data_IF_513477093332
#
_entry.id   IF_513477093332
#
_cell.length_a   1.000
_cell.length_b   1.000
_cell.length_c   1.000
_cell.angle_alpha   90.00
_cell.angle_beta   90.00
_cell.angle_gamma   90.00
#
_symmetry.space_group_name_H-M   'P 1'
#
loop_
_entity.id
_entity.type
_entity.pdbx_description
1 polymer ?
#
# COMPACT_ATOMS: atom_id res chain seq x y z
N UNK A 1 18.72 19.48 -6.79
CA UNK A 1 17.28 18.46 -6.69
C UNK A 1 16.62 18.65 -6.15
N UNK A 2 15.22 19.07 -6.56
CA UNK A 2 14.23 19.48 -5.78
C UNK A 2 13.92 18.12 -4.66
N UNK A 3 14.35 17.13 -4.70
CA UNK A 3 13.76 15.78 -4.08
C UNK A 3 14.59 16.15 -2.46
N UNK A 4 15.87 17.01 -2.19
CA UNK A 4 16.47 16.65 -0.97
C UNK A 4 15.92 17.24 -0.04
N UNK A 5 15.64 16.90 1.35
CA UNK A 5 14.84 17.41 2.28
C UNK A 5 16.10 18.40 2.26
N UNK A 6 15.31 19.83 3.35
CA UNK A 6 15.67 21.01 3.93
C UNK A 6 16.29 20.76 5.14
N UNK A 7 16.23 19.66 5.81
CA UNK A 7 16.82 19.21 7.22
C UNK A 7 16.56 18.06 6.78
N UNK A 8 17.74 17.24 6.90
CA UNK A 8 17.64 15.65 7.54
C UNK A 8 18.02 14.85 9.01
N UNK A 9 18.38 15.92 9.32
CA UNK A 9 18.30 15.74 11.07
C UNK A 9 17.24 15.84 11.77
N UNK A 10 16.98 15.07 12.83
CA UNK A 10 16.25 15.98 13.76
C UNK A 10 16.34 17.11 14.39
N UNK A 11 15.38 17.77 14.95
CA UNK A 11 15.22 19.34 15.40
C UNK A 11 14.45 19.14 16.54
N UNK A 12 15.05 19.93 17.78
CA UNK A 12 14.06 20.09 19.02
C UNK A 12 13.78 22.04 19.00
N UNK A 13 12.55 22.41 18.55
CA UNK A 13 11.99 23.75 18.42
C UNK A 13 11.08 24.32 19.42
N UNK A 14 11.40 25.43 19.96
CA UNK A 14 10.69 25.82 21.48
C UNK A 14 9.15 25.42 20.61
N UNK A 15 7.83 25.37 21.63
CA UNK A 15 7.04 25.36 20.90
C UNK A 15 5.86 26.65 20.23
N UNK A 16 6.73 27.52 21.38
CA UNK A 16 6.12 28.96 21.05
C UNK A 16 6.55 29.39 19.97
N UNK A 17 7.81 29.38 19.17
CA UNK A 17 8.66 29.50 17.84
C UNK A 17 7.40 28.88 16.78
N UNK A 18 6.70 28.04 17.04
CA UNK A 18 5.48 27.19 16.12
C UNK A 18 4.40 27.81 16.08
N UNK A 19 4.21 29.12 17.10
CA UNK A 19 2.94 29.40 17.09
C UNK A 19 1.97 28.31 18.15
N UNK A 20 2.21 27.47 18.92
CA UNK A 20 1.84 26.14 19.66
C UNK A 20 1.65 27.03 21.41
N UNK A 21 0.58 27.22 21.78
CA UNK A 21 0.25 27.37 22.67
C UNK A 21 0.00 26.41 23.62
N UNK A 22 1.61 26.01 24.26
CA UNK A 22 1.96 25.03 25.16
C UNK A 22 2.03 25.49 26.17
N UNK A 23 2.94 24.49 27.38
CA UNK A 23 3.44 25.04 28.85
C UNK A 23 4.78 25.86 28.13
N UNK A 24 5.03 27.03 28.72
CA UNK A 24 6.21 27.82 28.18
C UNK A 24 7.58 27.46 27.68
N UNK A 25 8.24 26.16 28.79
CA UNK A 25 8.96 25.03 28.44
C UNK A 25 8.91 23.77 27.74
N UNK A 26 7.79 23.92 26.58
CA UNK A 26 7.71 22.82 26.10
C UNK A 26 8.33 23.13 24.88
N UNK A 27 9.05 22.16 24.14
CA UNK A 27 9.32 21.61 22.70
C UNK A 27 8.63 20.77 21.91
N UNK A 28 8.82 20.81 20.94
CA UNK A 28 8.25 20.23 19.57
C UNK A 28 9.83 19.21 18.67
N UNK A 29 9.51 18.18 19.12
CA UNK A 29 10.61 17.14 18.57
C UNK A 29 10.32 16.63 17.18
N UNK A 30 11.05 17.27 16.14
CA UNK A 30 11.05 16.93 14.88
C UNK A 30 12.06 15.22 14.71
N UNK A 31 11.20 14.22 13.97
CA UNK A 31 12.12 13.36 13.82
C UNK A 31 12.99 13.38 12.84
N UNK A 32 14.06 13.10 12.17
CA UNK A 32 15.27 13.04 11.05
C UNK A 32 14.33 12.53 9.97
N UNK A 33 14.34 13.32 8.87
CA UNK A 33 13.84 12.43 7.14
C UNK A 33 14.91 11.80 6.77
N UNK A 34 14.69 10.25 5.81
CA UNK A 34 15.60 10.10 5.35
C UNK A 34 16.01 10.48 3.86
N UNK A 35 14.96 11.04 2.90
CA UNK A 35 14.85 11.51 2.04
C UNK A 35 13.76 12.69 1.35
N UNK A 36 13.49 13.75 0.11
CA UNK A 36 12.63 14.18 -0.07
C UNK A 36 10.88 13.68 0.36
N UNK A 37 10.99 11.89 -0.46
CA UNK A 37 9.93 12.12 -0.49
C UNK A 37 9.81 10.66 0.86
N UNK A 38 10.64 10.72 1.56
CA UNK A 38 10.62 9.26 2.39
C UNK A 38 11.20 10.12 3.85
N UNK A 39 9.83 10.66 4.70
CA UNK A 39 9.78 11.51 5.77
C UNK A 39 10.08 10.49 7.44
N UNK A 40 9.94 11.92 7.64
CA UNK A 40 10.03 11.65 9.64
C UNK A 40 8.91 10.22 9.88
N UNK A 41 7.83 10.25 9.34
CA UNK A 41 6.81 9.76 9.85
C UNK A 41 7.06 8.17 9.35
N UNK A 42 7.84 7.89 8.12
CA UNK A 42 8.60 6.41 7.67
C UNK A 42 9.65 6.19 8.67
N UNK A 43 10.34 7.17 9.46
CA UNK A 43 11.32 7.35 10.05
C UNK A 43 10.76 6.02 11.79
N UNK A 44 9.53 7.03 12.23
CA UNK A 44 8.73 6.88 13.15
C UNK A 44 8.13 5.36 13.09
N UNK A 45 7.68 4.53 11.60
CA UNK A 45 7.17 3.84 11.41
C UNK A 45 8.24 2.09 11.41
N UNK A 46 9.54 2.51 11.18
CA UNK A 46 10.72 1.80 11.20
C UNK A 46 11.15 2.12 13.02
N UNK A 47 11.04 2.97 13.59
CA UNK A 47 11.45 2.96 14.97
C UNK A 47 10.53 1.58 15.75
N UNK A 48 9.20 2.19 15.85
CA UNK A 48 7.76 1.12 16.20
C UNK A 48 7.87 -0.26 15.82
N UNK A 49 7.67 -0.44 14.96
CA UNK A 49 8.22 -1.76 13.74
C UNK A 49 8.92 -2.77 14.27
N UNK A 50 10.21 -1.84 14.63
CA UNK A 50 11.49 -2.43 14.92
C UNK A 50 12.02 -3.09 13.71
N UNK A 51 11.48 -3.29 12.47
CA UNK A 51 11.53 -3.95 11.42
C UNK A 51 13.60 -3.90 11.33
N UNK A 52 14.23 -2.71 11.85
CA UNK A 52 15.79 -2.83 11.55
C UNK A 52 16.63 -4.19 12.38
N UNK A 53 15.90 -3.87 13.83
CA UNK A 53 16.43 -5.17 14.82
C UNK A 53 16.03 -6.50 14.40
N UNK A 54 15.09 -7.20 13.32
CA UNK A 54 14.81 -8.31 13.35
C UNK A 54 15.67 -9.06 12.36
N UNK A 55 15.87 -10.65 12.56
CA UNK A 55 16.50 -11.39 11.86
C UNK A 55 16.09 -11.80 11.01
N UNK A 56 17.05 -11.62 9.86
CA UNK A 56 16.75 -11.74 8.36
C UNK A 56 16.10 -10.71 7.92
N UNK A 57 15.89 -11.21 6.47
CA UNK A 57 14.98 -9.78 5.27
C UNK A 57 13.84 -9.66 6.01
N UNK A 58 13.50 -8.04 6.44
CA UNK A 58 12.23 -7.97 6.60
C UNK A 58 11.81 -6.60 5.86
N UNK A 59 10.34 -6.85 5.00
CA UNK A 59 9.86 -5.65 4.19
C UNK A 59 9.05 -5.17 5.35
N UNK A 60 8.85 -3.72 4.86
CA UNK A 60 8.23 -3.00 5.97
C UNK A 60 7.58 -1.68 4.85
N UNK A 61 6.11 -1.84 4.68
CA UNK A 61 5.17 -0.79 4.24
C UNK A 61 4.57 0.21 5.13
N UNK A 62 4.36 1.13 4.66
CA UNK A 62 3.71 2.36 5.01
C UNK A 62 2.54 3.10 3.90
N UNK A 63 1.88 2.71 3.67
CA UNK A 63 1.02 2.01 2.43
C UNK A 63 -0.60 3.25 3.17
N UNK A 64 0.11 4.18 1.99
CA UNK A 64 -1.23 5.75 2.20
C UNK A 64 -1.14 6.26 0.44
N UNK A 65 -1.18 7.33 0.09
CA UNK A 65 -1.41 7.84 -1.31
C UNK A 65 -0.08 7.73 -1.61
N UNK A 66 1.06 7.83 -1.03
CA UNK A 66 1.96 7.89 -1.55
C UNK A 66 2.34 6.43 -0.55
N UNK A 67 3.69 5.17 -0.80
CA UNK A 67 4.00 4.26 -0.19
C UNK A 67 5.31 3.77 -0.09
N UNK A 68 5.50 4.45 1.15
CA UNK A 68 7.01 4.05 1.95
C UNK A 68 7.03 2.74 1.73
N UNK A 69 8.33 2.21 1.44
CA UNK A 69 8.71 0.73 1.14
C UNK A 69 10.17 0.32 2.12
N UNK A 70 10.29 -0.25 2.84
CA UNK A 70 11.36 -0.38 3.76
C UNK A 70 12.05 -2.04 3.40
N UNK A 71 13.03 -2.23 2.79
CA UNK A 71 13.95 -3.45 3.43
C UNK A 71 14.85 -3.37 3.90
N UNK A 72 14.77 -4.17 5.28
CA UNK A 72 15.63 -4.09 6.37
C UNK A 72 16.81 -5.85 5.98
N UNK A 73 17.84 -5.65 5.50
CA UNK A 73 18.84 -7.18 5.93
C UNK A 73 19.71 -6.15 6.48
N UNK A 74 20.54 -7.50 7.32
CA UNK A 74 21.65 -7.84 7.49
C UNK A 74 22.52 -5.87 8.29
N UNK A 75 21.90 -5.53 9.03
CA UNK A 75 21.87 -4.02 9.57
C UNK A 75 21.93 -2.64 8.94
N UNK A 76 21.53 -3.13 7.08
CA UNK A 76 21.11 -2.08 6.46
C UNK A 76 19.40 -1.74 6.07
N UNK A 77 19.41 -0.79 5.60
CA UNK A 77 17.96 -1.35 5.51
C UNK A 77 18.00 0.01 4.01
N UNK A 78 17.63 -0.29 2.64
CA UNK A 78 17.11 -0.18 1.45
C UNK A 78 15.87 0.72 1.58
N UNK A 79 15.62 1.85 1.35
CA UNK A 79 13.98 2.80 1.25
C UNK A 79 13.63 3.34 -0.39
N UNK A 80 12.37 2.88 -0.73
CA UNK A 80 11.72 4.05 -1.67
C UNK A 80 10.47 4.14 -1.16
N UNK A 81 9.83 5.41 -2.00
CA UNK A 81 8.46 6.08 -2.13
C UNK A 81 7.67 5.35 -3.31
N UNK A 82 6.80 4.74 -3.48
CA UNK A 82 5.82 4.96 -4.33
C UNK A 82 4.84 5.64 -4.24
N UNK A 83 4.15 6.14 -5.89
CA UNK A 83 3.32 7.24 -5.95
C UNK A 83 1.96 5.94 -6.12
N UNK A 84 1.73 5.10 -5.24
CA UNK A 84 0.85 4.51 -4.97
C UNK A 84 -1.04 5.59 -5.38
N UNK A 85 -0.75 6.16 -5.24
CA UNK A 85 -2.25 7.18 -5.46
C UNK A 85 -3.37 6.82 -4.90
N UNK A 86 -4.86 7.63 -4.41
CA UNK A 86 -5.70 7.08 -3.47
C UNK A 86 -6.68 5.98 -3.75
N UNK A 87 -6.12 5.07 -4.86
CA UNK A 87 -7.59 4.40 -5.33
C UNK A 87 -8.20 3.51 -4.37
N UNK A 88 -7.35 3.17 -3.18
CA UNK A 88 -7.10 1.67 -2.10
C UNK A 88 -7.99 3.17 -1.18
N UNK A 89 -7.85 4.36 -1.20
CA UNK A 89 -8.83 5.26 -0.33
C UNK A 89 -9.98 5.48 -0.57
N UNK A 90 -10.29 4.60 -1.87
CA UNK A 90 -11.53 5.34 -2.48
C UNK A 90 -11.84 6.14 -3.63
N UNK A 91 -10.70 7.13 -3.52
CA UNK A 91 -10.14 7.82 -4.54
C UNK A 91 -10.31 7.13 -6.07
N UNK A 92 -10.54 8.42 -6.73
CA UNK A 92 -11.26 8.27 -8.39
C UNK A 92 -11.98 6.63 -8.49
N UNK A 93 -12.86 5.86 -7.82
CA UNK A 93 -13.26 4.87 -7.59
C UNK A 93 -14.63 5.66 -7.57
N UNK A 94 -15.77 4.80 -8.88
CA UNK A 94 -16.80 5.30 -8.92
C UNK A 94 -17.88 5.46 -7.51
N UNK A 95 -18.15 4.05 -6.68
CA UNK A 95 -18.58 3.97 -5.73
C UNK A 95 -17.75 4.06 -4.27
N UNK A 96 -15.93 4.41 -4.53
CA UNK A 96 -15.46 4.86 -3.48
C UNK A 96 -15.50 5.55 -2.33
N UNK A 97 -15.41 4.92 -1.72
CA UNK A 97 -15.62 5.86 -0.27
C UNK A 97 -14.97 5.43 0.83
N UNK A 98 -14.58 6.53 2.05
CA UNK A 98 -13.64 6.06 3.04
C UNK A 98 -14.69 4.96 4.19
N UNK A 99 -13.67 4.50 5.07
CA UNK A 99 -14.83 3.17 5.77
C UNK A 99 -15.53 3.89 6.84
N UNK A 100 -17.04 3.94 6.39
CA UNK A 100 -17.93 4.67 7.24
C UNK A 100 -19.12 3.75 6.76
N UNK A 101 -20.88 3.87 8.04
CA UNK A 101 -21.37 2.99 7.96
C UNK A 101 -21.74 3.06 6.27
N UNK A 102 -22.62 1.53 5.90
CA UNK A 102 -23.12 1.26 5.06
C UNK A 102 -21.45 1.20 3.83
N UNK A 103 -20.37 1.35 3.93
CA UNK A 103 -19.50 0.86 2.79
C UNK A 103 -19.37 -0.59 2.73
N UNK A 104 -19.49 -1.07 1.74
CA UNK A 104 -18.61 -2.33 1.93
C UNK A 104 -17.32 -2.58 2.12
N UNK A 105 -17.22 -3.29 2.93
CA UNK A 105 -15.83 -3.41 3.53
C UNK A 105 -14.86 -4.99 3.26
N UNK A 106 -16.11 -6.24 2.90
CA UNK A 106 -15.79 -7.50 3.06
C UNK A 106 -16.93 -8.07 1.51
N UNK A 107 -15.86 -8.62 0.55
CA UNK A 107 -16.97 -9.65 -0.01
C UNK A 107 -16.42 -10.72 -0.40
N UNK A 108 -17.66 -11.96 -1.31
CA UNK A 108 -17.00 -13.21 -1.51
C UNK A 108 -17.69 -13.40 -2.55
N UNK A 109 -17.36 -13.59 -3.94
CA UNK A 109 -18.38 -14.09 -5.07
C UNK A 109 -18.00 -15.55 -5.59
N UNK A 110 -19.32 -16.34 -5.18
CA UNK A 110 -19.22 -17.79 -5.58
C UNK A 110 -20.11 -17.70 -6.78
N UNK A 111 -19.20 -18.10 -7.62
CA UNK A 111 -20.86 -18.06 -9.18
C UNK A 111 -21.44 -16.79 -9.42
N UNK A 112 -22.36 -17.02 -9.53
CA UNK A 112 -23.63 -15.44 -9.40
C UNK A 112 -23.57 -14.70 -7.89
N UNK A 113 -23.18 -15.60 -7.34
CA UNK A 113 -23.34 -14.94 -5.76
C UNK A 113 -23.02 -14.01 -5.18
N UNK A 114 -23.34 -13.04 -4.66
CA UNK A 114 -22.07 -12.10 -4.13
C UNK A 114 -22.49 -11.80 -2.32
N UNK A 115 -21.98 -12.20 -1.86
CA UNK A 115 -22.07 -12.29 -0.18
C UNK A 115 -21.20 -10.69 -0.10
N UNK A 116 -21.52 -9.74 0.92
CA UNK A 116 -20.64 -8.41 1.11
C UNK A 116 -21.14 -8.43 2.25
N UNK A 117 -20.35 -7.95 3.33
CA UNK A 117 -20.62 -6.98 5.08
C UNK A 117 -20.10 -5.56 4.43
N UNK A 118 -21.31 -4.59 5.16
CA UNK A 118 -21.13 -3.61 5.25
C UNK A 118 -20.41 -2.60 6.34
N UNK A 119 -19.92 -2.36 6.56
CA UNK A 119 -19.79 -1.30 8.23
C UNK A 119 -21.38 -0.92 8.71
N UNK A 120 -21.29 -1.60 9.94
CA UNK A 120 -22.41 -1.23 10.82
C UNK A 120 -23.66 -2.12 10.52
N UNK A 121 -23.62 -3.19 9.55
CA UNK A 121 -24.68 -3.70 9.22
C UNK A 121 -25.65 -2.84 8.34
N UNK A 122 -25.71 -1.63 7.96
CA UNK A 122 -26.31 -0.82 7.19
C UNK A 122 -26.22 -0.94 5.48
N UNK A 123 -27.22 -0.80 5.40
CA UNK A 123 -27.46 -0.91 3.62
C UNK A 123 -26.57 -0.25 2.53
N UNK A 124 -26.07 -0.99 2.07
CA UNK A 124 -24.66 -0.89 1.33
C UNK A 124 -24.90 0.69 0.48
N UNK A 125 -23.97 1.85 0.42
CA UNK A 125 -23.77 3.01 0.02
C UNK A 125 -22.25 3.00 -0.94
N UNK A 126 -21.78 2.14 -0.79
CA UNK A 126 -20.18 2.65 -1.86
C UNK A 126 -19.33 0.77 -1.25
N UNK A 127 -18.08 1.44 -1.32
CA UNK A 127 -17.06 0.69 -1.37
C UNK A 127 -15.83 1.11 -0.43
N UNK A 128 -15.36 0.92 0.85
CA UNK A 128 -13.96 1.16 1.09
C UNK A 128 -12.83 0.41 0.87
N UNK A 129 -11.97 0.72 1.23
CA UNK A 129 -10.53 0.56 0.38
C UNK A 129 -10.29 -1.14 0.95
N UNK A 130 -10.51 -1.76 2.08
CA UNK A 130 -10.65 -3.04 2.07
C UNK A 130 -11.62 -3.99 1.40
N UNK A 131 -12.55 -3.48 0.71
CA UNK A 131 -13.63 -4.17 -0.25
C UNK A 131 -13.63 -3.55 -1.50
N UNK A 132 -12.55 -2.66 -1.98
CA UNK A 132 -12.48 -2.33 -3.09
C UNK A 132 -10.92 -3.29 -3.24
N UNK A 133 -10.06 -3.95 -2.65
CA UNK A 133 -9.11 -4.91 -2.42
C UNK A 133 -10.18 -5.93 -3.02
N UNK A 134 -10.78 -6.43 -1.74
CA UNK A 134 -10.96 -7.71 -2.11
C UNK A 134 -12.34 -7.94 -3.36
N UNK A 135 -12.85 -6.68 -3.34
CA UNK A 135 -13.54 -7.22 -4.70
C UNK A 135 -12.49 -7.49 -6.21
N UNK A 136 -11.66 -6.45 -6.45
CA UNK A 136 -10.30 -6.67 -7.48
C UNK A 136 -10.24 -8.47 -7.45
N UNK A 137 -10.07 -9.16 -6.10
CA UNK A 137 -9.34 -10.22 -6.08
C UNK A 137 -10.14 -11.61 -6.11
N UNK A 138 -11.54 -11.25 -5.57
CA UNK A 138 -12.79 -12.13 -6.04
C UNK A 138 -13.30 -11.87 -7.52
N UNK A 139 -13.49 -10.73 -8.29
CA UNK A 139 -13.57 -10.65 -9.42
C UNK A 139 -12.06 -11.41 -10.41
N UNK A 140 -11.14 -11.27 -9.83
CA UNK A 140 -9.85 -11.64 -10.57
C UNK A 140 -9.96 -13.54 -10.58
N UNK A 141 -10.66 -14.07 -8.93
CA UNK A 141 -10.74 -15.50 -8.98
C UNK A 141 -11.83 -16.00 -9.52
N UNK A 142 -12.69 -15.27 -9.61
CA UNK A 142 -13.86 -15.31 -10.42
C UNK A 142 -13.99 -15.80 -11.96
N UNK A 143 -12.69 -15.47 -12.31
CA UNK A 143 -12.57 -14.77 -13.93
C UNK A 143 -13.73 -13.69 -14.57
N UNK A 144 -13.92 -13.09 -13.86
CA UNK A 144 -14.81 -11.38 -14.12
C UNK A 144 -13.71 -10.95 -14.84
N UNK A 145 -12.59 -10.97 -14.24
CA UNK A 145 -11.19 -9.88 -15.06
C UNK A 145 -10.14 -11.03 -15.35
N UNK A 146 -9.78 -10.70 -16.21
CA UNK A 146 -8.25 -11.37 -16.77
C UNK A 146 -6.94 -10.66 -16.17
N UNK A 147 -5.81 -11.16 -15.92
CA UNK A 147 -4.52 -10.71 -15.63
C UNK A 147 -4.15 -9.62 -16.22
N UNK A 148 -4.99 -9.42 -17.40
CA UNK A 148 -4.61 -7.50 -17.62
C UNK A 148 -5.45 -6.72 -17.16
N UNK A 149 -6.36 -6.68 -16.89
CA UNK A 149 -7.64 -6.41 -15.83
C UNK A 149 -8.76 -5.79 -16.68
N UNK A 150 -9.06 -6.69 -18.25
CA UNK A 150 -10.37 -6.66 -18.68
C UNK A 150 -11.13 -7.14 -18.14
N UNK A 151 -12.08 -6.46 -17.79
CA UNK A 151 -13.60 -7.32 -17.56
C UNK A 151 -14.04 -8.36 -18.61
N UNK A 152 -14.46 -9.82 -18.27
CA UNK A 152 -15.38 -10.34 -19.69
C UNK A 152 -16.82 -10.18 -19.60
N UNK A 153 -16.90 -9.56 -21.08
CA UNK A 153 -17.96 -9.92 -21.58
C UNK A 153 -18.74 -11.00 -21.34
N UNK A 154 -18.66 -11.60 -20.81
CA UNK A 154 -19.51 -13.15 -21.04
C UNK A 154 -19.65 -13.47 -19.65
N UNK A 155 -19.44 -12.64 -18.35
CA UNK A 155 -20.12 -12.64 -17.21
C UNK A 155 -21.40 -12.35 -17.06
N UNK A 156 -22.33 -12.72 -16.61
CA UNK A 156 -23.60 -12.10 -16.52
C UNK A 156 -23.92 -11.11 -15.37
N UNK A 157 -23.25 -10.68 -14.58
CA UNK A 157 -22.88 -9.40 -13.68
C UNK A 157 -22.01 -8.06 -14.65
N UNK A 158 -21.84 -8.39 -15.75
CA UNK A 158 -20.84 -7.60 -16.65
C UNK A 158 -21.86 -6.95 -17.55
N UNK A 159 -21.60 -5.52 -17.62
CA UNK A 159 -22.66 -4.85 -18.51
C UNK A 159 -21.99 -3.65 -19.19
N UNK A 160 -22.61 -3.16 -20.24
CA UNK A 160 -22.09 -2.21 -20.58
C UNK A 160 -23.09 -0.86 -20.50
N UNK A 161 -22.34 0.12 -19.59
CA UNK A 161 -23.14 1.01 -19.37
C UNK A 161 -22.33 2.39 -20.18
N UNK A 162 -22.94 3.19 -21.32
CA UNK A 162 -22.82 4.20 -21.95
C UNK A 162 -21.32 3.59 -22.24
N UNK A 163 -20.92 2.63 -22.93
CA UNK A 163 -19.95 2.22 -23.59
C UNK A 163 -18.91 1.49 -22.85
N UNK A 164 -18.62 1.99 -21.48
CA UNK A 164 -17.50 1.42 -20.42
C UNK A 164 -18.39 0.21 -19.82
N UNK A 165 -17.47 -0.91 -19.58
CA UNK A 165 -18.00 -2.32 -19.05
C UNK A 165 -17.80 -1.87 -17.17
N UNK A 166 -18.61 -2.53 -16.59
CA UNK A 166 -18.86 -2.15 -15.29
C UNK A 166 -19.25 -3.59 -15.20
N UNK A 167 -19.21 -4.25 -13.85
CA UNK A 167 -19.94 -5.35 -13.15
C UNK A 167 -20.49 -4.90 -11.87
N UNK A 168 -21.77 -5.19 -11.96
CA UNK A 168 -22.47 -5.36 -10.98
C UNK A 168 -22.05 -6.46 -9.57
N UNK A 169 -21.93 -5.66 -7.99
CA UNK A 169 -22.11 -5.89 -7.50
C UNK A 169 -22.93 -5.58 -6.28
N UNK A 170 -24.07 -4.90 -5.86
CA UNK A 170 -25.12 -4.60 -5.83
C UNK A 170 -26.21 -4.47 -6.89
N UNK A 171 -27.06 -4.98 -7.42
CA UNK A 171 -28.21 -4.49 -8.21
C UNK A 171 -29.20 -3.70 -7.56
N UNK A 172 -29.77 -2.92 -8.65
CA UNK A 172 -31.06 -1.90 -8.64
C UNK A 172 -31.94 -2.50 -8.13
N UNK A 173 -32.54 -3.89 -8.07
CA UNK A 173 -33.52 -4.56 -6.89
C UNK A 173 -32.90 -4.71 -5.08
N UNK A 174 -31.57 -5.14 -5.20
CA UNK A 174 -31.05 -5.49 -3.74
C UNK A 174 -30.90 -3.82 -3.06
N UNK A 175 -31.43 -2.86 -3.84
CA UNK A 175 -31.00 -1.61 -3.48
C UNK A 175 -32.30 -0.81 -3.00
N UNK A 176 -33.31 -1.51 -3.44
CA UNK A 176 -34.74 -0.90 -3.54
C UNK A 176 -35.29 0.33 -4.74
N UNK A 177 -34.52 0.07 -6.27
CA UNK A 177 -34.37 0.99 -6.90
C UNK A 177 -33.44 2.34 -7.07
N UNK A 178 -32.64 2.36 -5.57
CA UNK A 178 -31.38 2.86 -6.72
C UNK A 178 -30.60 2.62 -6.92
N UNK A 179 -29.65 3.35 -7.74
CA UNK A 179 -28.45 2.83 -8.50
C UNK A 179 -27.48 1.67 -8.07
N UNK A 180 -27.30 0.91 -8.93
CA UNK A 180 -26.47 -0.19 -8.67
C UNK A 180 -25.29 0.14 -8.26
N UNK A 181 -24.50 -0.62 -7.05
CA UNK A 181 -23.11 -0.24 -6.97
C UNK A 181 -22.41 -1.22 -7.78
N UNK A 182 -21.55 -0.56 -8.59
CA UNK A 182 -20.77 -1.34 -9.96
C UNK A 182 -19.03 -1.17 -9.58
N UNK A 183 -18.28 -2.28 -9.79
CA UNK A 183 -17.02 -1.29 -10.31
C UNK A 183 -17.05 -1.71 -12.06
N UNK A 184 -16.28 -0.41 -12.27
CA UNK A 184 -16.48 -0.31 -14.18
C UNK A 184 -14.68 -0.27 -14.68
N UNK A 185 -14.39 -0.49 -15.70
CA UNK A 185 -13.09 -0.68 -16.58
C UNK A 185 -12.43 0.00 -15.61
N UNK A 186 -12.90 1.24 -15.17
CA UNK A 186 -11.66 2.45 -15.00
C UNK A 186 -11.61 2.44 -13.62
N UNK A 187 -12.41 1.46 -12.65
CA UNK A 187 -11.49 1.39 -11.26
C UNK A 187 -10.71 0.06 -11.39
N UNK A 188 -10.75 -0.77 -12.04
CA UNK A 188 -9.91 -1.74 -12.30
C UNK A 188 -8.27 -0.96 -12.40
N UNK A 189 -8.29 -0.23 -13.70
CA UNK A 189 -7.33 0.00 -14.46
C UNK A 189 -6.56 0.89 -12.63
N UNK A 190 -7.25 1.65 -12.47
CA UNK A 190 -6.77 2.66 -11.07
C UNK A 190 -6.08 1.79 -10.13
N UNK A 191 -6.72 0.34 -9.65
CA UNK A 191 -6.36 -0.40 -8.85
C UNK A 191 -5.08 -0.90 -9.29
N UNK A 192 -4.60 -1.34 -10.71
CA UNK A 192 -3.94 -2.35 -11.12
C UNK A 192 -2.77 -0.79 -11.04
N UNK A 193 -3.07 0.07 -11.25
CA UNK A 193 -1.59 1.08 -11.27
C UNK A 193 -1.32 1.63 -9.76
N UNK A 194 -1.92 1.57 -8.79
CA UNK A 194 -2.25 1.52 -7.34
C UNK A 194 -1.00 0.64 -6.88
N UNK A 195 -1.57 -0.65 -7.29
CA UNK A 195 -0.81 -2.16 -6.97
C UNK A 195 0.25 -2.04 -7.38
N UNK A 196 0.94 -1.82 -8.86
CA UNK A 196 1.78 -1.80 -9.45
C UNK A 196 2.43 -0.69 -8.78
N UNK A 197 2.20 0.21 -8.25
CA UNK A 197 3.57 1.10 -7.51
C UNK A 197 3.85 0.54 -6.53
N UNK A 198 3.17 0.01 -5.61
CA UNK A 198 3.32 -0.34 -4.18
C UNK A 198 4.65 -2.27 -4.90
N UNK A 199 3.83 -2.67 -5.66
CA UNK A 199 4.77 -4.06 -5.77
C UNK A 199 6.08 -4.02 -6.73
N UNK A 200 6.18 -2.53 -7.40
CA UNK A 200 7.42 -2.56 -8.15
C UNK A 200 8.49 -1.79 -7.15
N UNK A 201 8.19 -0.94 -6.40
CA UNK A 201 8.97 -0.78 -4.97
C UNK A 201 9.74 -1.83 -4.00
N UNK A 202 8.46 -2.91 -4.08
CA UNK A 202 8.48 -3.90 -3.26
C UNK A 202 9.88 -5.01 -4.46
N UNK A 203 10.07 -5.16 -5.65
CA UNK A 203 10.63 -5.28 -5.76
C UNK A 203 11.86 -5.07 -6.61
N UNK A 204 11.94 -3.72 -6.39
CA UNK A 204 13.57 -2.77 -7.16
C UNK A 204 14.11 -2.71 -5.71
N UNK A 205 13.46 -2.81 -4.29
CA UNK A 205 14.03 -3.22 -3.63
C UNK A 205 14.76 -4.11 -3.11
N UNK A 206 13.84 -5.39 -3.54
CA UNK A 206 14.91 -7.21 -3.00
C UNK A 206 16.09 -6.84 -4.44
N UNK A 207 15.60 -6.22 -5.55
CA UNK A 207 16.47 -6.56 -6.43
C UNK A 207 18.18 -5.75 -6.76
N UNK A 208 17.60 -4.76 -5.72
CA UNK A 208 19.40 -3.95 -5.32
C UNK A 208 19.64 -4.58 -4.15
N UNK A 209 19.06 -5.14 -3.43
CA UNK A 209 19.77 -5.70 -2.26
C UNK A 209 19.80 -7.42 -2.46
N UNK A 210 19.76 -7.91 -3.75
CA UNK A 210 19.86 -9.25 -4.10
C UNK A 210 19.32 -10.26 -3.11
N UNK A 211 18.13 -9.91 -2.64
CA UNK A 211 17.30 -10.66 -1.41
C UNK A 211 16.14 -11.48 -2.49
N UNK A 212 16.04 -12.77 -2.17
CA UNK A 212 15.01 -13.47 -3.22
C UNK A 212 13.89 -13.28 -2.28
N UNK A 213 12.69 -13.28 -3.21
CA UNK A 213 11.12 -12.78 -1.86
C UNK A 213 11.07 -13.95 -1.22
N UNK A 214 11.44 -15.54 -1.41
CA UNK A 214 10.88 -16.18 -0.52
C UNK A 214 12.39 -16.47 0.58
N UNK A 215 12.98 -15.56 0.79
CA UNK A 215 13.89 -15.44 1.66
C UNK A 215 13.01 -14.59 2.83
N UNK A 216 12.48 -13.62 2.53
CA UNK A 216 11.49 -12.53 2.95
C UNK A 216 11.14 -13.25 4.67
N UNK A 217 11.69 -12.78 6.06
CA UNK A 217 10.97 -13.28 6.86
C UNK A 217 9.63 -12.79 7.25
N UNK A 218 9.80 -11.44 7.58
CA UNK A 218 8.77 -10.65 7.91
C UNK A 218 8.08 -9.45 6.54
N UNK A 219 7.07 -9.32 6.53
CA UNK A 219 6.21 -8.63 5.74
C UNK A 219 5.70 -7.96 7.07
N UNK A 220 5.97 -6.41 7.15
CA UNK A 220 5.17 -5.52 7.86
C UNK A 220 4.46 -4.56 7.29
N UNK A 221 3.13 -4.45 7.86
CA UNK A 221 2.17 -3.47 6.70
C UNK A 221 1.32 -2.50 7.89
N UNK A 222 2.17 -1.29 7.69
CA UNK A 222 1.63 -0.19 8.46
C UNK A 222 0.71 0.59 7.47
N UNK A 223 0.35 1.87 8.58
CA UNK A 223 -0.80 3.02 7.74
C UNK A 223 -2.11 2.48 7.83
N UNK A 224 -3.35 3.17 7.85
CA UNK A 224 -4.48 3.20 7.97
C UNK A 224 -4.86 2.03 7.19
N UNK A 225 -4.78 2.12 5.85
CA UNK A 225 -5.59 1.06 4.66
C UNK A 225 -4.86 -0.43 4.98
N UNK A 226 -3.65 -0.13 5.34
CA UNK A 226 -2.61 -1.34 6.00
C UNK A 226 -3.63 -2.41 6.77
N UNK A 227 -3.93 -1.76 8.00
CA UNK A 227 -4.70 -1.87 9.07
C UNK A 227 -5.66 -2.84 8.97
N UNK A 228 -6.65 -2.76 7.76
CA UNK A 228 -7.77 -3.50 7.72
C UNK A 228 -7.79 -4.34 5.87
N UNK A 229 -6.72 -4.72 5.19
CA UNK A 229 -6.62 -5.46 4.33
C UNK A 229 -6.37 -6.46 4.62
N UNK A 230 -7.07 -7.17 3.43
CA UNK A 230 -7.36 -8.62 3.32
C UNK A 230 -6.12 -9.43 2.74
N UNK A 231 -4.88 -9.59 3.62
CA UNK A 231 -3.49 -9.80 2.95
C UNK A 231 -3.45 -11.02 1.83
N UNK A 232 -4.64 -12.12 1.97
CA UNK A 232 -4.72 -12.92 1.12
C UNK A 232 -5.06 -12.43 -0.39
N UNK A 233 -6.25 -11.56 -0.34
CA UNK A 233 -6.69 -10.53 -1.24
C UNK A 233 -5.25 -9.64 -1.99
N UNK A 234 -4.77 -9.09 -1.17
CA UNK A 234 -3.46 -8.28 -1.44
C UNK A 234 -2.39 -9.37 -2.23
N UNK A 235 -1.95 -10.81 -2.37
CA UNK A 235 -1.08 -11.32 -1.99
C UNK A 235 -1.59 -12.34 -3.98
N UNK A 236 -2.87 -12.21 -4.03
CA UNK A 236 -3.84 -12.98 -4.84
C UNK A 236 -3.82 -11.87 -5.48
N UNK A 237 -3.84 -10.56 -5.84
CA UNK A 237 -3.58 -9.79 -7.14
C UNK A 237 -2.18 -9.53 -7.37
N UNK A 238 -1.21 -9.80 -6.53
CA UNK A 238 0.25 -9.67 -6.93
C UNK A 238 0.68 -8.21 -6.10
N UNK A 239 -0.27 -8.05 -5.53
CA UNK A 239 0.20 -6.43 -4.69
C UNK A 239 1.34 -7.10 -3.70
N UNK A 240 1.46 -7.69 -3.02
CA UNK A 240 2.15 -8.08 -1.89
C UNK A 240 2.79 -9.62 -2.13
N UNK A 241 4.27 -9.88 -1.84
CA UNK A 241 4.97 -11.12 -2.33
C UNK A 241 4.18 -12.16 -1.98
N UNK A 242 4.29 -13.48 -2.58
CA UNK A 242 3.38 -14.82 -2.34
C UNK A 242 4.73 -15.60 -1.52
N UNK A 243 3.83 -15.30 -0.27
CA UNK A 243 4.69 -15.85 1.04
C UNK A 243 3.47 -16.59 1.72
N UNK A 244 3.91 -17.51 3.04
CA UNK A 244 2.76 -17.39 3.93
C UNK A 244 2.22 -16.78 4.91
N UNK A 245 0.90 -16.81 5.25
CA UNK A 245 0.07 -15.67 5.66
C UNK A 245 0.83 -15.34 7.11
N UNK A 246 1.48 -16.49 7.93
CA UNK A 246 2.14 -16.15 9.30
C UNK A 246 2.95 -15.11 8.84
N UNK A 247 3.71 -14.82 7.70
CA UNK A 247 4.53 -13.50 7.72
C UNK A 247 4.70 -12.31 7.63
N UNK A 248 3.19 -12.09 7.81
CA UNK A 248 2.68 -10.89 7.33
C UNK A 248 2.19 -10.59 8.79
N UNK A 249 2.64 -9.25 9.34
CA UNK A 249 2.33 -8.27 10.64
C UNK A 249 1.14 -7.44 10.18
N UNK A 250 0.16 -6.92 10.60
CA UNK A 250 -0.40 -5.73 10.33
C UNK A 250 0.04 -4.85 11.76
N UNK A 251 0.38 -3.77 11.12
CA UNK A 251 0.99 -3.01 12.54
C UNK A 251 -0.10 -1.22 12.87
N UNK A 252 -1.12 -1.55 12.19
CA UNK A 252 -2.02 -0.39 12.56
C UNK A 252 -1.06 0.91 12.22
N UNK A 253 -1.50 2.36 13.10
CA UNK A 253 -0.89 3.47 13.06
C UNK A 253 0.84 3.48 13.44
N UNK A 254 1.49 2.52 12.75
CA UNK A 254 3.25 2.57 13.35
C UNK A 254 3.59 3.84 13.48
N UNK A 255 3.66 4.98 12.59
CA UNK A 255 3.85 6.27 12.60
C UNK A 255 3.85 6.77 13.87
N UNK A 256 2.30 6.55 14.36
CA UNK A 256 1.98 7.48 15.35
C UNK A 256 2.49 6.74 16.41
N UNK A 257 2.63 5.88 16.68
CA UNK A 257 3.23 4.87 17.83
C UNK A 257 5.08 5.21 18.08
N UNK A 258 5.87 5.14 16.65
CA UNK A 258 6.72 5.44 16.86
C UNK A 258 6.97 7.24 17.62
N UNK A 259 5.86 7.98 16.73
CA UNK A 259 6.00 9.36 17.41
C UNK A 259 5.77 9.44 19.12
N UNK A 260 4.66 8.79 19.41
CA UNK A 260 4.64 8.79 20.68
C UNK A 260 5.65 7.73 21.49
N UNK A 261 6.45 7.06 20.71
CA UNK A 261 7.97 6.52 21.72
C UNK A 261 9.01 7.24 21.84
N UNK A 262 8.75 8.40 20.57
CA UNK A 262 10.12 9.47 20.56
C UNK A 262 9.59 10.25 21.37
N UNK A 263 7.99 10.86 21.54
CA UNK A 263 7.83 11.58 23.09
C UNK A 263 8.57 11.67 23.98
N UNK A 264 8.22 10.11 24.28
CA UNK A 264 8.24 9.71 25.80
C UNK A 264 9.62 9.32 26.33
N UNK A 265 10.94 8.98 25.18
CA UNK A 265 11.84 8.43 25.60
C UNK A 265 13.02 9.15 25.00
N UNK A 266 13.75 9.66 25.46
CA UNK A 266 14.98 10.23 24.99
C UNK A 266 16.04 8.95 24.21
N UNK A 267 16.23 7.45 24.72
CA UNK A 267 16.85 6.64 23.74
C UNK A 267 16.54 6.41 22.59
N UNK A 268 15.08 6.16 22.88
CA UNK A 268 13.80 5.61 21.21
C UNK A 268 14.17 7.43 20.32
N UNK A 269 14.50 8.26 20.31
CA UNK A 269 15.09 9.55 19.76
C UNK A 269 16.24 9.61 19.51
N UNK A 270 17.30 9.22 19.80
CA UNK A 270 18.37 8.47 19.42
C UNK A 270 18.73 7.00 18.51
N UNK A 271 17.52 6.16 19.49
CA UNK A 271 17.82 5.09 17.80
C UNK A 271 17.02 5.53 16.63
N UNK A 272 15.81 6.74 16.83
CA UNK A 272 15.30 7.03 15.14
C UNK A 272 16.32 7.93 14.53
N UNK A 273 17.59 8.80 15.45
CA UNK A 273 18.60 9.06 15.03
C UNK A 273 19.91 7.92 13.73
N UNK A 274 19.41 6.81 14.57
CA UNK A 274 20.52 6.32 14.43
C UNK A 274 20.00 5.03 13.52
N UNK A 275 18.94 5.49 13.07
CA UNK A 275 18.15 4.56 12.19
C UNK A 275 18.32 5.14 10.60
N UNK A 276 18.40 6.47 10.43
CA UNK A 276 18.67 7.52 9.33
C UNK A 276 20.29 7.19 9.10
N UNK A 277 21.37 6.79 9.58
CA UNK A 277 22.35 6.29 9.22
C UNK A 277 22.52 5.32 8.21
N UNK A 278 21.49 4.33 8.76
CA UNK A 278 21.41 2.64 8.04
C UNK A 278 20.86 3.11 6.85
N UNK A 279 19.91 3.80 6.52
CA UNK A 279 19.23 3.61 5.36
C UNK A 279 19.53 4.07 4.49
N UNK A 280 19.51 3.61 2.89
CA UNK A 280 19.74 3.90 1.77
C UNK A 280 18.74 4.27 0.82
N UNK A 281 18.39 5.68 0.31
CA UNK A 281 17.06 5.89 -0.36
C UNK A 281 17.39 5.84 -1.78
N UNK A 282 16.06 4.91 -2.72
CA UNK A 282 16.65 4.39 -3.93
C UNK A 282 15.60 5.13 -4.69
N UNK A 283 16.06 5.71 -5.44
CA UNK A 283 14.97 6.80 -7.01
C UNK A 283 14.28 5.95 -7.61
N UNK A 284 12.94 5.32 -7.34
CA UNK A 284 12.23 4.40 -8.37
C UNK A 284 12.71 4.64 -9.89
N UNK A 285 12.44 6.14 -10.10
CA UNK A 285 12.34 6.84 -11.60
C UNK A 285 13.61 6.68 -12.14
N UNK A 286 14.87 6.17 -11.44
CA UNK A 286 16.41 6.41 -12.02
C UNK A 286 16.76 5.13 -12.09
N UNK A 287 16.00 3.94 -11.46
CA UNK A 287 16.12 2.72 -11.91
C UNK A 287 16.00 2.40 -13.30
N UNK A 288 17.35 1.56 -14.20
CA UNK A 288 17.21 1.23 -15.08
C UNK A 288 15.79 0.19 -15.65
N UNK A 289 15.40 -0.64 -15.15
CA UNK A 289 14.62 -1.28 -15.12
C UNK A 289 13.13 -1.31 -14.44
N UNK A 290 12.71 -0.03 -14.40
CA UNK A 290 11.87 0.57 -13.29
C UNK A 290 10.36 0.26 -14.42
N UNK A 291 10.49 0.63 -15.37
CA UNK A 291 9.33 0.94 -16.28
C UNK A 291 9.06 -1.08 -16.59
N UNK A 292 9.71 -1.64 -17.04
CA UNK A 292 9.84 -3.02 -17.28
C UNK A 292 9.38 -3.86 -15.80
N UNK A 293 9.99 -3.69 -14.72
CA UNK A 293 9.19 -4.55 -13.29
C UNK A 293 7.71 -3.31 -13.25
N UNK A 294 7.55 -2.23 -13.32
CA UNK A 294 5.87 -1.42 -13.48
C UNK A 294 4.82 -2.31 -14.32
N UNK A 295 5.78 -2.41 -15.69
CA UNK A 295 4.57 -3.05 -16.58
C UNK A 295 4.04 -4.96 -16.20
N UNK A 296 5.01 -5.25 -15.40
CA UNK A 296 4.98 -6.74 -14.94
C UNK A 296 4.15 -6.12 -13.94
N UNK A 297 4.48 -5.89 -13.31
CA UNK A 297 3.45 -5.40 -11.77
C UNK A 297 2.00 -5.15 -11.99
N UNK A 298 1.86 -4.67 -12.82
CA UNK A 298 0.52 -4.00 -13.61
C UNK A 298 -0.61 -5.54 -13.80
N UNK A 299 0.01 -6.47 -14.00
CA UNK A 299 -1.01 -7.63 -14.46
C UNK A 299 -1.06 -8.26 -12.73
N UNK A 300 -2.15 -8.82 -12.88
CA UNK A 300 -2.95 -9.77 -12.00
C UNK A 300 -2.75 -10.81 -11.79
N UNK A 301 -2.44 -11.18 -10.62
CA UNK A 301 -1.82 -12.26 -10.32
C UNK A 301 -0.57 -12.49 -9.84
N UNK A 302 0.43 -13.52 -9.41
CA UNK A 302 1.66 -13.31 -8.92
C UNK A 302 2.65 -12.55 -9.87
N UNK A 303 3.75 -11.98 -8.99
CA UNK A 303 4.06 -11.58 -9.78
C UNK A 303 5.56 -12.54 -10.82
N UNK A 304 5.92 -12.14 -11.81
CA UNK A 304 6.54 -13.04 -12.64
C UNK A 304 7.83 -12.35 -12.95
N UNK A 305 9.03 -12.39 -13.00
CA UNK A 305 10.13 -11.83 -13.09
C UNK A 305 10.42 -12.48 -14.54
N UNK A 306 9.80 -12.04 -15.41
CA UNK A 306 10.35 -12.39 -17.27
C UNK A 306 11.68 -12.19 -17.57
N UNK A 307 12.77 -12.94 -17.11
CA UNK A 307 13.78 -12.29 -17.50
C UNK A 307 13.85 -11.94 -18.97
N UNK A 308 13.96 -10.77 -19.49
CA UNK A 308 14.17 -10.35 -20.28
C UNK A 308 15.17 -10.99 -21.40
N UNK A 309 15.18 -11.31 -22.46
CA UNK A 309 16.56 -11.93 -23.45
C UNK A 309 17.25 -10.30 -23.67
N UNK A 310 18.53 -10.25 -22.76
CA UNK A 310 19.48 -9.32 -23.43
C UNK A 310 20.06 -9.65 -24.29
N UNK A 311 19.78 -9.05 -25.75
CA UNK A 311 20.72 -8.76 -26.79
C UNK A 311 21.18 -8.65 -26.68
N UNK A 312 22.56 -9.42 -26.72
CA UNK A 312 23.55 -9.00 -27.33
C UNK A 312 23.70 -8.84 -27.94
N UNK A 313 23.79 -7.07 -28.32
CA UNK A 313 24.33 -6.31 -29.28
C UNK A 313 25.81 -6.43 -29.34
N UNK A 314 26.12 -7.54 -29.91
CA UNK A 314 27.70 -7.29 -30.15
C UNK A 314 28.26 -6.56 -31.34
#
# INVERSE_FOLDING_TARGET
>A
SPFIPAVSRALDIKARNLGLDLAPGAYVHLLPNIAGFVGADHVAMLLASGAASKKGPVVALDIGTNTEVSLAHEGNIVTTSCASGPAFEGGHIKYGMRAAEGAIERLQISGDKIQYQTIGDAPPVGICGSGILDALAQLYRAKAVNEGGRLSDEHPRVRKNRGQREFILVSQEERQGQPAITITQHDIRELQLAKAAIRSGIQALLEASGVPEEKIKQVIIAGAFGTYINVASAIEIGMLPSLPLGRFLQAGNAAGMGAKLALISVKQRAKAQALTSKVHYIELASASDFEHIFMQASYLGQYRIVKGKREEIS
#
